data_IF_932362268403
#
_entry.id   IF_932362268403
#
_cell.length_a   1.000
_cell.length_b   1.000
_cell.length_c   1.000
_cell.angle_alpha   90.00
_cell.angle_beta   90.00
_cell.angle_gamma   90.00
#
_symmetry.space_group_name_H-M   'P 1'
#
loop_
_entity.id
_entity.type
_entity.pdbx_description
1 polymer ?
#
# COMPACT_ATOMS: atom_id res chain seq x y z
N UNK A 1 -2.21 -31.40 2.72
CA UNK A 1 -2.05 -30.91 1.42
C UNK A 1 -2.35 -29.43 0.76
N UNK A 2 -3.14 -28.78 1.53
CA UNK A 2 -3.41 -27.77 0.26
C UNK A 2 -2.24 -26.59 1.37
N UNK A 3 -2.14 -26.93 2.50
CA UNK A 3 -1.04 -25.78 3.41
C UNK A 3 0.37 -25.90 2.81
N UNK A 4 0.38 -27.37 2.56
CA UNK A 4 1.71 -27.45 2.28
C UNK A 4 1.98 -27.17 0.16
N UNK A 5 1.14 -26.85 -0.41
CA UNK A 5 1.26 -26.23 -1.72
C UNK A 5 1.24 -24.98 -1.45
N UNK A 6 0.55 -24.42 -0.74
CA UNK A 6 -0.06 -22.51 -0.67
C UNK A 6 2.23 -22.33 -0.04
N UNK A 7 2.15 -23.22 0.84
CA UNK A 7 3.46 -22.40 1.79
C UNK A 7 4.85 -22.79 0.28
N UNK A 8 4.56 -24.00 -0.53
CA UNK A 8 5.73 -23.91 -1.78
C UNK A 8 5.47 -22.77 -2.48
N UNK A 9 4.29 -22.38 -2.98
CA UNK A 9 4.48 -21.14 -3.86
C UNK A 9 4.79 -19.80 -3.01
N UNK A 10 4.33 -19.57 -1.87
CA UNK A 10 5.07 -18.38 -1.32
C UNK A 10 6.49 -18.56 -1.00
N UNK A 11 7.22 -19.65 -0.68
CA UNK A 11 8.74 -20.24 -0.38
C UNK A 11 8.86 -20.06 -2.01
N UNK A 12 8.72 -20.42 -3.41
CA UNK A 12 9.08 -20.13 -4.84
C UNK A 12 9.48 -18.69 -4.89
N UNK A 13 7.82 -17.90 -4.47
CA UNK A 13 8.23 -16.72 -4.63
C UNK A 13 9.11 -15.97 -4.12
N UNK A 14 9.66 -16.62 -2.64
CA UNK A 14 11.04 -15.85 -2.11
C UNK A 14 12.20 -16.36 -2.75
N UNK A 15 12.50 -17.25 -3.33
CA UNK A 15 13.17 -17.81 -3.76
C UNK A 15 13.65 -16.40 -4.83
N UNK A 16 12.90 -16.29 -5.93
CA UNK A 16 12.50 -15.68 -6.86
C UNK A 16 13.06 -14.00 -6.41
N UNK A 17 12.49 -13.29 -5.30
CA UNK A 17 12.30 -12.24 -4.71
C UNK A 17 14.09 -12.34 -4.41
N UNK A 18 14.62 -13.05 -3.57
CA UNK A 18 16.26 -13.36 -2.67
C UNK A 18 17.09 -13.33 -4.22
N UNK A 19 16.97 -14.09 -5.36
CA UNK A 19 17.97 -14.17 -6.27
C UNK A 19 17.75 -12.79 -7.21
N UNK A 20 16.82 -11.86 -7.44
CA UNK A 20 16.79 -10.78 -7.49
C UNK A 20 17.40 -9.18 -6.79
N UNK A 21 18.06 -10.32 -5.03
CA UNK A 21 18.57 -8.88 -4.51
C UNK A 21 20.17 -8.77 -4.61
N UNK A 22 20.64 -7.63 -4.72
CA UNK A 22 21.99 -7.76 -4.44
C UNK A 22 22.79 -7.93 -3.39
N UNK A 23 24.23 -7.87 -3.59
CA UNK A 23 24.98 -9.05 -2.59
C UNK A 23 26.05 -7.70 -1.83
N UNK A 24 25.83 -6.42 -2.12
CA UNK A 24 26.42 -5.30 -1.36
C UNK A 24 26.01 -5.49 0.12
N UNK A 25 27.20 -5.09 0.94
CA UNK A 25 27.01 -4.67 2.24
C UNK A 25 26.68 -3.29 1.97
N UNK A 26 25.66 -2.93 3.03
CA UNK A 26 24.69 -1.52 2.93
C UNK A 26 25.21 -0.84 4.20
N UNK A 27 25.55 0.80 4.40
CA UNK A 27 24.91 1.75 5.46
C UNK A 27 23.99 1.76 5.94
N UNK A 28 23.56 0.87 7.31
CA UNK A 28 22.07 0.92 7.75
C UNK A 28 21.25 1.93 7.88
N UNK A 29 22.02 3.05 8.14
CA UNK A 29 21.61 4.42 8.45
C UNK A 29 20.27 4.79 9.14
N UNK A 30 20.71 3.42 10.62
CA UNK A 30 19.44 3.12 11.23
C UNK A 30 19.21 4.55 12.25
N UNK A 31 20.18 5.09 12.84
CA UNK A 31 19.94 6.44 13.97
C UNK A 31 19.27 7.34 12.83
N UNK A 32 19.19 7.94 11.68
CA UNK A 32 19.03 8.65 10.64
C UNK A 32 17.52 8.75 10.15
N UNK A 33 17.01 6.85 10.05
CA UNK A 33 15.90 6.40 9.96
C UNK A 33 14.96 6.70 11.38
N UNK A 34 15.69 6.38 12.40
CA UNK A 34 14.49 7.04 13.72
C UNK A 34 14.39 7.69 13.80
N UNK A 35 15.09 9.07 13.52
CA UNK A 35 15.08 10.80 13.36
C UNK A 35 13.83 11.31 12.57
N UNK A 36 14.17 10.42 11.73
CA UNK A 36 12.87 10.97 10.15
C UNK A 36 11.70 10.51 11.09
N UNK A 37 11.63 9.21 11.40
CA UNK A 37 10.22 8.98 11.63
C UNK A 37 9.96 9.28 12.69
N UNK A 38 10.50 10.13 13.29
CA UNK A 38 10.31 10.16 14.56
C UNK A 38 9.50 12.39 14.29
N UNK A 39 10.18 12.62 13.21
CA UNK A 39 10.32 13.82 12.78
C UNK A 39 8.94 14.59 12.42
N UNK A 40 8.71 15.88 11.86
CA UNK A 40 7.76 16.38 11.57
C UNK A 40 7.35 15.50 9.80
N UNK A 41 8.85 15.84 9.10
CA UNK A 41 8.56 15.50 7.91
C UNK A 41 8.64 14.11 7.42
N UNK A 42 7.74 12.68 8.08
CA UNK A 42 7.99 11.86 7.94
C UNK A 42 6.77 11.69 7.55
N UNK A 43 5.50 12.62 7.89
CA UNK A 43 4.02 13.00 7.51
C UNK A 43 3.42 14.12 7.42
N UNK A 44 3.86 14.88 6.97
CA UNK A 44 3.41 16.47 7.26
C UNK A 44 1.71 16.83 7.33
N UNK A 45 1.60 17.00 7.90
CA UNK A 45 0.65 18.04 8.44
C UNK A 45 -0.62 18.09 7.76
N UNK A 46 0.02 19.33 6.61
CA UNK A 46 -0.64 19.86 4.74
C UNK A 46 0.35 18.97 3.86
N UNK A 47 -1.60 18.26 3.64
CA UNK A 47 -1.04 17.60 2.25
C UNK A 47 -1.98 18.04 1.12
N UNK A 48 -1.15 19.12 0.34
CA UNK A 48 -1.84 19.61 -0.66
C UNK A 48 -2.40 18.59 -1.90
N UNK A 49 -3.50 18.92 -2.52
CA UNK A 49 -3.90 17.85 -3.80
C UNK A 49 -3.19 18.01 -5.11
N UNK A 50 -2.93 16.63 -5.57
CA UNK A 50 -1.89 16.48 -6.78
C UNK A 50 -2.03 17.37 -7.70
N UNK A 51 -1.02 18.05 -8.52
CA UNK A 51 -1.23 18.70 -9.80
C UNK A 51 -1.21 17.70 -10.83
N UNK A 52 -2.66 17.05 -11.02
CA UNK A 52 -2.65 15.74 -11.88
C UNK A 52 -2.83 16.21 -13.44
N UNK A 53 -2.01 15.86 -14.35
CA UNK A 53 -1.77 15.75 -15.79
C UNK A 53 -1.98 14.32 -16.43
N UNK A 54 -3.22 14.63 -17.80
CA UNK A 54 -3.43 13.19 -17.99
C UNK A 54 -2.77 13.23 -19.64
N UNK A 55 -2.07 11.86 -19.41
CA UNK A 55 -1.24 11.62 -20.69
C UNK A 55 -1.78 10.46 -21.60
N UNK A 56 -2.83 10.99 -22.14
CA UNK A 56 -4.54 9.97 -23.05
C UNK A 56 -5.37 9.96 -22.04
N UNK A 57 -6.54 8.87 -22.40
CA UNK A 57 -7.44 8.91 -22.11
C UNK A 57 -7.49 7.68 -20.12
N UNK A 58 -6.49 7.25 -19.72
CA UNK A 58 -6.40 6.49 -18.35
C UNK A 58 -4.86 6.87 -17.67
N UNK A 59 -3.84 7.07 -18.53
CA UNK A 59 -2.74 7.61 -18.29
C UNK A 59 -2.80 9.09 -17.21
N UNK A 60 -2.01 9.23 -16.41
CA UNK A 60 -2.02 10.40 -15.16
C UNK A 60 -0.62 10.23 -14.84
N UNK A 61 -0.45 11.64 -14.48
CA UNK A 61 0.99 11.57 -13.58
C UNK A 61 1.08 13.05 -13.04
N UNK A 62 1.67 13.26 -11.80
CA UNK A 62 1.83 14.24 -11.13
C UNK A 62 3.20 14.65 -10.12
N UNK A 63 3.84 15.54 -9.98
CA UNK A 63 4.94 15.79 -9.28
C UNK A 63 4.74 15.39 -7.35
N UNK A 64 5.41 14.25 -7.54
CA UNK A 64 5.78 13.66 -6.23
C UNK A 64 5.95 14.74 -5.04
N UNK A 65 4.79 15.13 -3.82
CA UNK A 65 4.99 15.98 -3.07
C UNK A 65 6.28 16.32 -2.34
N UNK A 66 6.87 14.88 -1.96
CA UNK A 66 8.46 14.45 -1.55
C UNK A 66 9.36 14.21 -2.57
N UNK A 67 10.02 15.40 -2.99
CA UNK A 67 10.83 15.08 -4.33
C UNK A 67 12.32 14.11 -3.83
N UNK A 68 12.66 13.57 -4.06
CA UNK A 68 14.29 13.01 -3.24
C UNK A 68 15.16 12.79 -4.64
N UNK A 69 16.63 12.99 -5.07
CA UNK A 69 17.63 12.73 -5.20
C UNK A 69 17.52 12.09 -6.57
N UNK A 70 16.48 11.32 -7.20
CA UNK A 70 16.02 10.32 -8.20
C UNK A 70 15.32 11.29 -9.39
N UNK A 71 15.45 11.97 -10.45
CA UNK A 71 14.21 12.63 -10.98
C UNK A 71 13.70 11.48 -11.37
N UNK A 72 13.50 10.39 -12.00
CA UNK A 72 12.62 9.62 -12.08
C UNK A 72 11.56 9.36 -11.22
N UNK A 73 12.19 8.73 -9.94
CA UNK A 73 10.99 8.62 -8.52
C UNK A 73 9.97 10.24 -8.45
N UNK A 74 10.88 11.25 -9.33
CA UNK A 74 10.00 12.53 -8.60
C UNK A 74 8.50 12.56 -9.18
N UNK A 75 8.35 11.70 -10.47
CA UNK A 75 7.08 11.90 -11.18
C UNK A 75 6.18 10.66 -10.82
N UNK A 76 5.12 11.16 -9.85
CA UNK A 76 4.04 9.96 -9.53
C UNK A 76 3.48 9.58 -10.92
N UNK A 77 3.25 8.09 -11.50
CA UNK A 77 2.57 7.64 -12.22
C UNK A 77 0.97 6.88 -12.07
N UNK A 78 0.06 7.06 -12.66
CA UNK A 78 -0.85 6.21 -12.54
C UNK A 78 -1.56 5.87 -13.66
N UNK A 79 -3.31 5.46 -13.09
CA UNK A 79 -3.98 5.05 -14.76
C UNK A 79 -5.50 5.65 -13.52
N UNK A 80 -6.32 5.89 -14.82
CA UNK A 80 -7.79 6.02 -13.85
C UNK A 80 -8.65 5.55 -14.68
N UNK A 81 -9.42 4.91 -14.18
CA UNK A 81 -10.46 4.35 -14.84
C UNK A 81 -12.03 4.53 -14.83
N UNK A 82 -12.10 5.85 -15.19
CA UNK A 82 -13.46 6.34 -15.24
C UNK A 82 -14.56 5.46 -15.51
N UNK A 83 -15.77 5.65 -14.57
CA UNK A 83 -17.27 5.40 -15.37
C UNK A 83 -17.82 6.12 -16.38
N UNK A 84 -18.39 5.55 -17.60
CA UNK A 84 -18.91 6.55 -18.62
C UNK A 84 -19.05 7.54 -18.53
N UNK A 85 -20.11 7.61 -17.61
CA UNK A 85 -20.90 8.55 -17.47
C UNK A 85 -21.01 9.61 -15.68
N UNK A 86 -20.82 10.78 -15.56
CA UNK A 86 -20.56 11.34 -14.03
C UNK A 86 -19.59 10.67 -13.16
N UNK A 87 -18.55 10.28 -13.82
CA UNK A 87 -17.41 9.98 -13.24
C UNK A 87 -16.97 10.53 -11.57
N UNK A 88 -17.29 12.08 -12.06
CA UNK A 88 -17.01 12.49 -10.92
C UNK A 88 -17.71 12.69 -9.75
N UNK A 89 -19.12 12.07 -9.93
CA UNK A 89 -20.00 12.18 -9.05
C UNK A 89 -20.02 10.10 -8.26
N UNK A 90 -19.15 9.86 -8.52
CA UNK A 90 -18.91 8.08 -8.31
C UNK A 90 -17.65 8.34 -7.53
N UNK A 91 -17.72 7.01 -6.54
CA UNK A 91 -17.07 6.69 -5.45
C UNK A 91 -15.59 6.44 -6.38
N UNK A 92 -14.15 6.94 -5.64
CA UNK A 92 -13.10 5.86 -6.55
C UNK A 92 -12.69 5.00 -5.32
N UNK A 93 -12.20 3.62 -5.87
CA UNK A 93 -11.04 3.06 -5.47
C UNK A 93 -9.53 3.55 -5.66
N UNK A 94 -9.00 3.76 -4.52
CA UNK A 94 -7.41 3.37 -5.23
C UNK A 94 -6.85 2.54 -5.10
N UNK A 95 -6.25 1.51 -6.21
CA UNK A 95 -5.78 0.04 -5.79
C UNK A 95 -3.97 0.46 -5.81
N UNK A 96 -3.79 -0.27 -4.87
CA UNK A 96 -1.79 0.04 -4.38
C UNK A 96 -1.58 -1.50 -4.75
N UNK A 97 -0.22 -1.64 -5.83
CA UNK A 97 0.28 -3.10 -5.63
C UNK A 97 0.88 -3.49 -4.60
N UNK A 98 1.63 -4.72 -4.38
CA UNK A 98 2.87 -5.41 -3.73
C UNK A 98 4.14 -4.90 -4.45
N UNK A 99 4.94 -5.29 -3.18
CA UNK A 99 6.62 -5.04 -3.92
C UNK A 99 6.84 -5.18 -5.39
N UNK A 100 7.18 -4.70 -6.24
CA UNK A 100 7.64 -5.27 -7.94
C UNK A 100 6.85 -6.13 -8.42
N UNK A 101 5.67 -5.86 -7.88
CA UNK A 101 4.11 -6.75 -8.14
C UNK A 101 3.72 -6.04 -9.66
N UNK A 102 4.42 -5.99 -10.85
CA UNK A 102 4.58 -5.16 -11.92
C UNK A 102 3.25 -6.17 -13.10
N UNK A 103 3.11 -7.64 -12.57
CA UNK A 103 1.91 -8.37 -13.43
C UNK A 103 0.74 -8.03 -12.78
N UNK A 104 0.47 -8.05 -11.56
CA UNK A 104 -0.66 -7.24 -11.13
C UNK A 104 -1.08 -5.75 -11.81
N UNK A 105 0.07 -4.94 -11.57
CA UNK A 105 -0.49 -3.63 -11.95
C UNK A 105 -0.46 -3.69 -13.11
N UNK A 106 -0.03 -4.47 -14.12
CA UNK A 106 -0.12 -4.60 -15.97
C UNK A 106 -1.19 -5.09 -15.97
N UNK A 107 -1.60 -6.50 -15.79
CA UNK A 107 -2.95 -7.08 -16.30
C UNK A 107 -3.94 -7.86 -14.95
N UNK A 108 -3.54 -7.41 -13.85
CA UNK A 108 -4.96 -7.84 -13.60
C UNK A 108 -5.75 -6.69 -12.63
N UNK A 109 -4.97 -5.38 -12.61
CA UNK A 109 -5.37 -4.09 -11.93
C UNK A 109 -6.87 -3.60 -13.45
N UNK A 110 -6.26 -3.72 -14.49
CA UNK A 110 -7.45 -3.32 -15.64
C UNK A 110 -8.37 -4.29 -15.67
N UNK A 111 -8.40 -5.67 -15.39
CA UNK A 111 -9.27 -6.59 -15.67
C UNK A 111 -10.42 -5.96 -13.82
N UNK A 112 -9.54 -5.74 -12.73
CA UNK A 112 -10.40 -5.45 -11.52
C UNK A 112 -11.32 -4.23 -11.50
N UNK A 113 -10.64 -3.29 -12.39
CA UNK A 113 -10.84 -1.74 -12.43
C UNK A 113 -12.68 -2.13 -13.85
N UNK A 114 -12.26 -2.95 -14.59
CA UNK A 114 -13.50 -3.62 -15.43
C UNK A 114 -14.71 -3.72 -14.24
N UNK A 115 -14.24 -4.97 -13.20
CA UNK A 115 -15.47 -5.28 -12.42
C UNK A 115 -15.99 -4.04 -11.48
N UNK A 116 -15.02 -3.12 -10.68
CA UNK A 116 -15.16 -2.26 -10.08
C UNK A 116 -16.26 -0.96 -10.98
N UNK A 117 -15.54 -0.64 -11.97
CA UNK A 117 -16.51 0.21 -13.18
C UNK A 117 -17.97 -0.45 -13.08
N UNK A 118 -18.25 -1.60 -13.50
CA UNK A 118 -19.87 -2.65 -13.46
C UNK A 118 -20.56 -2.20 -12.42
N UNK A 119 -19.63 -2.41 -11.28
CA UNK A 119 -20.52 -1.91 -9.86
C UNK A 119 -20.38 -0.50 -9.60
N UNK A 120 -20.17 0.38 -10.52
CA UNK A 120 -20.21 2.16 -10.15
C UNK A 120 -19.31 2.99 -10.01
N UNK A 121 -18.23 2.19 -9.60
CA UNK A 121 -16.74 2.45 -8.85
C UNK A 121 -15.70 3.02 -10.09
N UNK A 122 -15.18 3.87 -9.23
CA UNK A 122 -13.86 4.41 -10.58
C UNK A 122 -12.96 3.64 -9.79
N UNK A 123 -11.62 3.66 -10.49
CA UNK A 123 -10.46 2.80 -10.29
C UNK A 123 -9.33 3.91 -10.67
N UNK A 124 -8.94 4.17 -9.74
CA UNK A 124 -7.43 4.95 -9.66
C UNK A 124 -6.08 3.66 -9.15
N UNK A 125 -5.07 3.82 -10.22
CA UNK A 125 -3.90 3.00 -9.82
C UNK A 125 -2.81 4.16 -9.27
N UNK A 126 -2.04 3.95 -8.69
CA UNK A 126 -0.35 4.42 -8.40
C UNK A 126 0.54 3.87 -8.69
N UNK A 127 1.42 3.67 -9.33
CA UNK A 127 2.91 3.38 -9.30
C UNK A 127 3.71 3.76 -8.08
N UNK A 128 3.48 2.99 -6.81
CA UNK A 128 4.70 3.42 -5.66
C UNK A 128 5.78 4.07 -6.12
N UNK A 129 7.05 4.46 -4.85
CA UNK A 129 7.96 5.03 -5.07
C UNK A 129 8.92 3.83 -5.62
N UNK A 130 10.03 4.26 -6.50
CA UNK A 130 10.80 3.17 -7.00
C UNK A 130 10.50 2.16 -7.83
N UNK A 131 9.54 1.78 -8.11
CA UNK A 131 8.77 0.97 -8.63
C UNK A 131 8.82 1.29 -10.55
N UNK A 132 9.30 0.06 -11.61
CA UNK A 132 8.80 0.30 -12.74
C UNK A 132 9.27 1.61 -13.65
N UNK A 133 8.36 2.17 -14.29
CA UNK A 133 8.89 3.48 -14.92
C UNK A 133 10.03 4.67 -13.71
N UNK A 134 9.56 4.45 -12.34
CA UNK A 134 9.99 5.44 -11.52
C UNK A 134 11.68 4.85 -10.75
N UNK A 135 11.81 3.77 -11.17
CA UNK A 135 13.22 2.83 -10.82
C UNK A 135 14.36 3.88 -11.39
N UNK A 136 15.23 4.31 -10.55
CA UNK A 136 16.45 4.94 -10.85
C UNK A 136 17.35 4.08 -12.02
N UNK A 137 17.69 4.82 -13.47
CA UNK A 137 18.73 4.15 -14.56
C UNK A 137 19.66 3.51 -14.37
N UNK A 138 19.72 4.40 -12.95
CA UNK A 138 21.62 4.07 -12.27
C UNK A 138 21.35 2.97 -11.80
N UNK A 139 20.10 2.20 -11.35
CA UNK A 139 20.02 0.68 -10.69
C UNK A 139 20.52 1.26 -9.20
N UNK A 140 19.52 2.12 -8.48
CA UNK A 140 19.72 1.84 -7.24
C UNK A 140 19.27 0.68 -6.82
N UNK A 141 20.34 -0.28 -6.17
CA UNK A 141 19.90 -1.37 -5.54
C UNK A 141 19.36 -1.41 -4.71
N UNK A 142 17.77 -1.65 -5.35
CA UNK A 142 16.52 -1.57 -4.05
C UNK A 142 17.06 -2.27 -2.58
N UNK A 143 18.34 -1.64 -2.14
CA UNK A 143 18.10 -2.42 -0.91
C UNK A 143 17.34 -2.71 0.10
N UNK A 144 17.11 -3.63 0.61
CA UNK A 144 16.54 -4.23 2.10
C UNK A 144 17.41 -3.47 3.21
N UNK A 145 18.32 -2.88 3.46
CA UNK A 145 19.24 -2.58 4.10
C UNK A 145 19.43 -1.26 4.62
N UNK A 146 18.74 -0.37 3.67
CA UNK A 146 19.04 0.93 3.78
C UNK A 146 17.78 1.46 4.71
N UNK A 147 17.70 1.45 5.83
CA UNK A 147 16.84 1.99 6.91
C UNK A 147 15.75 3.16 6.99
N UNK A 148 16.46 4.32 6.27
CA UNK A 148 16.56 5.78 6.16
C UNK A 148 15.60 5.48 4.56
N UNK A 149 16.36 5.23 3.32
CA UNK A 149 15.50 4.89 2.24
C UNK A 149 13.82 4.08 2.27
N UNK A 150 14.27 2.85 3.29
CA UNK A 150 12.57 2.73 3.46
C UNK A 150 11.80 3.67 4.43
N UNK A 151 12.10 4.43 5.28
CA UNK A 151 11.31 5.56 5.85
C UNK A 151 10.75 6.55 4.81
N UNK A 152 11.97 6.88 4.16
CA UNK A 152 11.97 7.62 3.50
C UNK A 152 10.48 7.54 1.98
N UNK A 153 10.85 5.89 1.95
CA UNK A 153 10.02 5.55 0.40
C UNK A 153 8.71 5.68 0.88
N UNK A 154 8.57 4.98 2.51
CA UNK A 154 7.06 5.26 2.99
C UNK A 154 5.94 6.60 3.16
N UNK A 155 7.08 7.83 3.82
CA UNK A 155 6.63 8.98 3.66
C UNK A 155 6.25 9.60 2.05
N UNK A 156 7.45 9.09 1.14
CA UNK A 156 6.54 9.41 0.01
C UNK A 156 5.40 8.54 -0.27
N UNK A 157 5.29 7.77 -0.18
CA UNK A 157 3.73 6.75 -0.38
C UNK A 157 2.88 7.39 0.30
N UNK A 158 3.30 7.65 1.27
CA UNK A 158 1.73 8.49 2.20
C UNK A 158 1.27 9.80 1.23
N UNK A 159 2.30 10.64 1.45
CA UNK A 159 2.10 11.79 0.84
C UNK A 159 1.53 11.93 -0.49
N UNK A 160 2.02 11.27 -1.53
CA UNK A 160 1.48 10.55 -2.74
C UNK A 160 0.04 10.10 -3.00
N UNK A 161 -0.18 9.13 -1.91
CA UNK A 161 -1.69 8.73 -1.96
C UNK A 161 -2.68 9.68 -1.20
N UNK A 162 -2.08 10.35 -0.56
CA UNK A 162 -2.97 11.68 0.48
C UNK A 162 -3.38 13.05 -0.61
N UNK A 163 -1.89 13.23 -1.74
CA UNK A 163 -2.04 14.55 -2.50
C UNK A 163 -3.40 13.60 -3.97
N UNK A 164 -3.11 12.43 -3.80
CA UNK A 164 -4.11 12.01 -5.37
C UNK A 164 -5.93 11.80 -4.59
N UNK A 165 -5.66 11.78 -3.61
CA UNK A 165 -7.02 11.57 -2.52
C UNK A 165 -7.89 12.65 -2.04
N UNK A 166 -6.69 14.01 -2.57
CA UNK A 166 -7.50 15.40 -2.19
C UNK A 166 -7.83 16.11 -3.75
N UNK A 167 -6.64 15.10 -4.51
CA UNK A 167 -7.46 15.76 -5.86
C UNK A 167 -8.42 15.02 -6.37
N UNK A 168 -9.01 13.43 -5.69
CA UNK A 168 -9.91 13.15 -6.54
C UNK A 168 -11.39 13.51 -5.81
N UNK A 169 -11.10 14.10 -4.68
CA UNK A 169 -12.31 14.98 -4.10
C UNK A 169 -12.24 16.00 -4.33
N UNK A 170 -11.65 17.15 -4.98
CA UNK A 170 -11.71 18.48 -5.33
C UNK A 170 -12.17 18.22 -7.10
N UNK A 171 -11.71 17.13 -7.62
CA UNK A 171 -12.81 16.63 -8.50
C UNK A 171 -14.10 16.09 -8.70
N UNK A 172 -14.79 16.17 -7.47
CA UNK A 172 -16.04 15.74 -6.99
C UNK A 172 -16.29 14.37 -6.50
N UNK A 173 -15.25 13.37 -6.90
CA UNK A 173 -15.39 12.62 -6.07
C UNK A 173 -16.09 12.42 -4.41
N UNK A 174 -17.44 11.45 -4.62
CA UNK A 174 -18.23 12.00 -3.15
C UNK A 174 -17.60 11.18 -2.09
N UNK A 175 -16.17 9.66 -2.28
CA UNK A 175 -15.77 9.15 -1.82
C UNK A 175 -14.57 8.33 -2.11
N UNK A 176 -13.50 7.96 -1.40
CA UNK A 176 -12.06 7.50 -1.83
C UNK A 176 -11.65 6.79 -0.67
N UNK A 177 -11.36 5.53 -0.98
CA UNK A 177 -11.04 4.27 -0.37
C UNK A 177 -9.66 3.91 -1.14
N UNK A 178 -9.08 3.03 -0.23
CA UNK A 178 -7.69 2.25 -0.47
C UNK A 178 -8.15 1.24 -0.50
N UNK A 179 -7.60 0.34 -1.93
CA UNK A 179 -7.03 -1.09 -1.67
C UNK A 179 -6.00 -1.54 -1.94
N UNK A 180 -5.57 -2.07 -0.91
CA UNK A 180 -3.82 -2.88 -0.98
C UNK A 180 -3.34 -3.74 -0.96
N UNK A 181 -2.25 -4.46 -1.53
CA UNK A 181 -1.87 -5.56 -1.48
C UNK A 181 -0.27 -6.15 -1.27
N UNK A 182 0.10 -6.80 -0.12
CA UNK A 182 1.33 -6.99 0.28
C UNK A 182 1.81 -5.38 0.91
N UNK A 183 2.89 -4.67 0.53
CA UNK A 183 3.47 -3.55 0.48
C UNK A 183 2.55 -2.17 0.34
N UNK A 184 1.34 -2.45 -0.68
CA UNK A 184 0.70 -1.66 -1.41
C UNK A 184 -0.30 -2.08 -0.12
N UNK A 185 -0.75 -2.52 0.88
CA UNK A 185 -1.44 -2.95 1.91
C UNK A 185 -0.95 -2.22 3.21
N UNK A 186 0.60 -2.65 3.10
CA UNK A 186 1.20 -1.88 4.25
C UNK A 186 1.04 0.01 3.86
N UNK A 187 1.06 0.65 2.83
CA UNK A 187 0.95 1.77 2.26
C UNK A 187 -0.53 2.39 2.33
N UNK A 188 -1.24 1.93 2.24
CA UNK A 188 -2.78 1.91 2.73
C UNK A 188 -2.98 1.99 4.10
N UNK A 189 -2.51 0.98 4.78
CA UNK A 189 -2.87 1.29 6.66
C UNK A 189 -2.07 2.20 6.99
N UNK A 190 -0.71 2.12 6.18
CA UNK A 190 -0.21 3.51 7.01
C UNK A 190 -0.75 5.05 6.62
N UNK A 191 -0.93 5.26 5.46
CA UNK A 191 -1.92 6.04 5.20
C UNK A 191 -2.94 6.69 5.63
N UNK A 192 -3.92 5.50 6.10
CA UNK A 192 -5.15 5.48 7.11
C UNK A 192 -4.85 6.11 8.14
N UNK A 193 -3.98 6.12 9.21
CA UNK A 193 -3.81 6.54 10.00
C UNK A 193 -3.26 8.08 10.00
N UNK A 194 -3.18 8.63 8.90
CA UNK A 194 -2.98 9.94 8.92
C UNK A 194 -3.67 11.09 7.83
N UNK A 195 -5.12 9.96 7.25
CA UNK A 195 -5.74 10.94 6.60
C UNK A 195 -7.13 10.14 7.28
N UNK A 196 -8.02 10.92 7.48
CA UNK A 196 -9.64 10.93 7.59
C UNK A 196 -10.49 10.66 6.84
N UNK A 197 -10.14 11.62 5.62
CA UNK A 197 -10.69 11.70 4.60
C UNK A 197 -11.31 10.55 3.57
N UNK A 198 -10.41 9.45 4.22
CA UNK A 198 -10.82 8.10 3.76
C UNK A 198 -12.38 7.50 3.86
N UNK A 199 -13.50 7.29 3.10
CA UNK A 199 -14.28 5.88 3.11
C UNK A 199 -14.02 5.20 4.11
N UNK A 200 -13.00 3.79 3.44
CA UNK A 200 -12.59 2.82 3.49
C UNK A 200 -11.31 2.91 3.66
N UNK A 201 -10.72 1.11 3.90
CA UNK A 201 -9.46 0.52 3.77
C UNK A 201 -10.06 -0.76 3.57
N UNK A 202 -9.08 -1.37 2.96
CA UNK A 202 -9.01 -2.86 2.38
C UNK A 202 -7.39 -2.91 2.13
N UNK A 203 -6.96 -3.88 3.16
CA UNK A 203 -5.52 -4.51 3.34
C UNK A 203 -5.58 -5.60 2.94
N UNK A 204 -4.87 -6.48 2.20
CA UNK A 204 -5.04 -7.68 1.40
C UNK A 204 -3.46 -8.66 1.99
N UNK A 205 -3.12 -9.27 2.74
CA UNK A 205 -2.10 -9.95 3.05
C UNK A 205 -1.18 -8.46 3.59
N UNK A 206 -1.32 -7.94 4.96
CA UNK A 206 -0.77 -6.72 5.16
C UNK A 206 0.49 -7.18 5.56
N UNK A 207 1.85 -6.26 5.44
CA UNK A 207 2.77 -7.00 6.58
C UNK A 207 3.05 -5.58 7.25
N UNK A 208 2.25 -5.82 8.35
CA UNK A 208 1.77 -5.19 9.77
C UNK A 208 3.10 -4.89 10.49
N UNK A 209 4.09 -5.19 10.55
CA UNK A 209 5.54 -5.26 10.91
C UNK A 209 6.17 -5.64 9.96
N UNK A 210 7.31 -4.77 9.89
CA UNK A 210 8.42 -4.81 9.38
C UNK A 210 9.38 -6.80 10.23
N UNK A 211 8.95 -7.66 9.33
CA UNK A 211 9.63 -8.93 9.46
C UNK A 211 10.65 -9.10 8.28
N UNK A 212 11.75 -9.24 8.92
CA UNK A 212 13.02 -9.96 7.70
C UNK A 212 11.85 -11.52 7.01
N UNK A 213 11.48 -11.69 5.66
CA UNK A 213 10.87 -13.00 5.34
C UNK A 213 12.11 -14.17 6.11
N UNK A 214 11.32 -15.07 6.66
CA UNK A 214 11.83 -16.17 7.14
C UNK A 214 13.48 -16.43 6.31
N UNK A 215 14.46 -16.10 6.89
CA UNK A 215 15.49 -16.27 6.13
C UNK A 215 16.42 -17.83 6.01
N UNK A 216 15.57 -18.50 6.72
CA UNK A 216 16.04 -19.91 6.38
C UNK A 216 14.98 -20.54 5.23
N UNK A 217 14.34 -19.75 4.75
CA UNK A 217 13.65 -20.44 3.02
C UNK A 217 14.59 -19.77 2.39
N UNK A 218 15.36 -18.75 2.75
CA UNK A 218 16.67 -17.87 1.54
C UNK A 218 17.42 -19.06 1.02
N UNK A 219 17.51 -19.70 -0.49
CA UNK A 219 18.22 -20.71 -0.88
C UNK A 219 19.89 -20.02 -0.82
N UNK A 220 20.33 -19.39 -0.80
CA UNK A 220 21.41 -18.54 -0.79
C UNK A 220 21.99 -18.37 0.65
N UNK A 221 23.10 -18.75 0.80
CA UNK A 221 23.76 -18.35 2.63
C UNK A 221 24.32 -17.11 2.72
N UNK A 222 24.63 -16.44 1.40
CA UNK A 222 25.37 -15.22 1.54
C UNK A 222 23.72 -14.15 2.16
N UNK A 223 22.21 -14.97 1.60
CA UNK A 223 21.49 -13.74 2.11
C UNK A 223 20.74 -14.31 3.45
N UNK A 224 20.98 -15.26 3.57
CA UNK A 224 20.81 -16.13 5.25
C UNK A 224 21.40 -15.35 6.22
N UNK A 225 23.11 -15.11 6.00
CA UNK A 225 23.96 -14.58 6.91
C UNK A 225 23.02 -12.72 6.89
N UNK A 226 22.67 -12.14 5.59
CA UNK A 226 22.72 -10.62 5.78
C UNK A 226 21.29 -10.41 6.26
N UNK A 227 20.28 -11.26 6.43
CA UNK A 227 18.78 -11.50 6.95
C UNK A 227 19.00 -11.87 8.46
N UNK A 228 20.01 -12.44 8.84
CA UNK A 228 20.28 -12.47 10.40
C UNK A 228 20.60 -11.37 11.05
N UNK A 229 21.24 -10.32 10.10
CA UNK A 229 21.83 -9.38 10.21
C UNK A 229 20.97 -7.84 10.59
N UNK A 230 19.97 -7.80 9.56
CA UNK A 230 18.58 -7.03 9.68
C UNK A 230 17.86 -7.24 10.98
N UNK A 231 17.54 -8.29 11.28
CA UNK A 231 16.82 -8.77 12.36
C UNK A 231 17.14 -7.64 13.70
N UNK A 232 17.84 -7.08 14.01
CA UNK A 232 18.25 -6.06 14.89
C UNK A 232 17.69 -4.87 14.73
N UNK A 233 17.51 -4.48 13.15
CA UNK A 233 17.08 -3.50 12.67
C UNK A 233 15.52 -3.45 12.47
N UNK A 234 15.02 -4.47 12.33
CA UNK A 234 13.62 -4.52 12.11
C UNK A 234 12.71 -4.77 13.23
N UNK A 235 13.72 -4.79 14.38
CA UNK A 235 13.52 -4.53 15.85
C UNK A 235 13.10 -3.41 15.93
N UNK A 236 14.26 -2.49 15.88
CA UNK A 236 14.10 -0.84 15.87
C UNK A 236 13.64 -0.35 15.27
N UNK A 237 13.06 -0.62 14.60
CA UNK A 237 12.23 0.04 12.87
C UNK A 237 10.75 -0.57 13.84
N UNK A 238 10.41 -1.59 14.19
CA UNK A 238 9.00 -2.02 14.47
C UNK A 238 8.60 -1.00 16.17
N UNK A 239 9.61 -0.15 16.39
CA UNK A 239 9.23 0.45 17.42
C UNK A 239 8.87 2.05 17.12
N UNK A 240 8.73 2.19 15.98
CA UNK A 240 8.30 3.43 15.16
C UNK A 240 7.14 3.08 14.90
N UNK A 241 6.66 4.47 13.65
CA UNK A 241 5.18 4.64 13.18
C UNK A 241 5.42 3.13 11.80
N UNK A 242 6.43 2.78 11.54
CA UNK A 242 6.87 1.42 10.65
C UNK A 242 5.80 -0.26 11.08
N UNK A 243 5.73 0.43 12.11
CA UNK A 243 4.96 -1.00 12.96
C UNK A 243 3.39 -0.51 13.10
N UNK A 244 2.52 -0.93 12.07
CA UNK A 244 1.49 -0.93 12.06
C UNK A 244 0.60 -1.36 13.28
N UNK A 245 0.99 -1.96 14.17
CA UNK A 245 0.04 -2.38 15.65
C UNK A 245 1.06 -1.31 16.76
N UNK A 246 1.30 -0.08 16.37
CA UNK A 246 1.54 0.82 17.44
C UNK A 246 1.37 2.25 16.92
N UNK A 247 -0.05 2.00 15.81
CA UNK A 247 -1.01 3.06 15.34
C UNK A 247 -2.18 3.04 15.49
N UNK A 248 -2.81 4.34 15.38
CA UNK A 248 -4.07 4.08 15.16
C UNK A 248 -4.77 4.64 13.84
N UNK A 249 -6.12 4.20 13.35
CA UNK A 249 -6.90 4.72 11.74
C UNK A 249 -7.14 5.34 12.63
N UNK A 250 -7.17 6.87 11.44
CA UNK A 250 -7.98 7.92 12.03
C UNK A 250 -9.63 7.69 11.15
N UNK A 251 -10.02 6.40 10.99
CA UNK A 251 -11.18 6.26 10.31
C UNK A 251 -11.72 5.15 11.53
N UNK A 252 -13.58 4.88 11.61
CA UNK A 252 -13.59 4.10 12.61
C UNK A 252 -13.38 2.57 11.91
N UNK A 253 -13.40 1.96 13.23
CA UNK A 253 -12.78 0.30 12.52
C UNK A 253 -13.73 -0.20 11.36
N UNK A 254 -15.35 0.17 11.66
CA UNK A 254 -16.25 -0.62 10.21
C UNK A 254 -15.82 -0.04 9.15
N UNK A 255 -15.02 0.27 8.50
CA UNK A 255 -14.52 1.54 7.82
C UNK A 255 -13.10 0.36 7.49
N UNK A 256 -12.07 -0.40 7.74
CA UNK A 256 -11.83 -1.44 7.62
C UNK A 256 -11.54 -2.51 7.51
N UNK A 257 -11.14 -3.32 6.65
CA UNK A 257 -11.58 -4.94 6.15
C UNK A 257 -9.67 -5.37 6.04
N UNK A 258 -9.20 -6.00 7.00
CA UNK A 258 -8.20 -7.22 6.73
C UNK A 258 -8.31 -8.73 6.32
N UNK A 259 -7.72 -8.69 5.04
CA UNK A 259 -7.62 -9.87 4.23
C UNK A 259 -6.36 -10.84 4.84
N UNK A 260 -6.41 -12.06 5.51
CA UNK A 260 -5.16 -12.50 5.81
C UNK A 260 -5.51 -13.91 5.08
N UNK A 261 -4.18 -14.62 4.46
CA UNK A 261 -4.28 -15.89 4.55
C UNK A 261 -3.27 -16.89 5.59
N UNK A 262 -4.32 -17.66 5.95
CA UNK A 262 -3.88 -18.55 7.21
C UNK A 262 -3.13 -19.31 7.24
N UNK A 263 -2.51 -19.42 5.60
CA UNK A 263 -1.43 -20.21 5.51
C UNK A 263 0.20 -19.02 4.79
N UNK A 264 0.34 -18.08 5.23
CA UNK A 264 0.77 -16.91 4.48
C UNK A 264 2.45 -16.94 5.33
N UNK A 265 2.64 -17.43 4.41
CA UNK A 265 4.60 -17.53 4.74
C UNK A 265 5.70 -16.14 4.88
N UNK A 266 4.70 -15.30 4.20
CA UNK A 266 5.19 -13.67 4.37
C UNK A 266 4.77 -12.81 5.20
N UNK A 267 3.78 -12.67 5.99
CA UNK A 267 3.03 -11.90 6.49
C UNK A 267 3.09 -12.70 7.64
N UNK A 268 3.19 -12.51 9.07
CA UNK A 268 3.37 -13.66 10.17
C UNK A 268 1.95 -13.31 10.62
N UNK A 269 0.99 -14.36 10.68
CA UNK A 269 -0.22 -14.28 11.21
C UNK A 269 -0.39 -14.39 12.79
N UNK A 270 0.27 -14.22 14.05
CA UNK A 270 0.81 -13.21 14.89
C UNK A 270 0.56 -11.79 15.12
N UNK A 271 1.56 -11.37 13.73
CA UNK A 271 1.51 -9.84 13.24
C UNK A 271 0.24 -9.14 12.95
N UNK A 272 -0.60 -10.34 12.39
CA UNK A 272 -2.07 -10.06 11.97
C UNK A 272 -2.91 -10.14 12.94
N UNK A 273 -3.13 -10.71 13.94
CA UNK A 273 -3.65 -10.98 15.31
C UNK A 273 -3.14 -9.68 15.65
N UNK A 274 -2.41 -9.59 15.91
CA UNK A 274 -2.11 -8.11 16.43
C UNK A 274 -2.57 -6.89 16.15
N UNK A 275 -2.32 -6.72 14.97
CA UNK A 275 -2.64 -5.93 14.22
C UNK A 275 -4.33 -5.60 14.64
N UNK A 276 -5.17 -6.47 14.20
CA UNK A 276 -6.51 -6.39 14.30
C UNK A 276 -6.76 -6.36 15.92
N UNK A 277 -6.10 -6.27 16.67
CA UNK A 277 -6.13 -6.46 18.53
C UNK A 277 -6.19 -4.99 18.65
N UNK A 278 -4.76 -4.46 17.82
CA UNK A 278 -4.75 -2.74 18.09
C UNK A 278 -5.78 -1.85 17.19
N UNK A 279 -6.19 -2.29 16.37
CA UNK A 279 -6.79 -1.48 15.78
C UNK A 279 -8.71 -1.93 15.93
N UNK A 280 -8.98 -2.41 17.22
CA UNK A 280 -10.32 -2.13 17.58
C UNK A 280 -11.31 -3.73 17.22
N UNK A 281 -10.51 -4.96 16.85
CA UNK A 281 -11.16 -6.00 15.76
C UNK A 281 -11.83 -5.40 14.71
N UNK A 282 -11.36 -4.43 13.68
CA UNK A 282 -12.11 -4.15 12.45
C UNK A 282 -12.77 -5.83 12.02
N UNK A 283 -13.22 -5.75 11.00
CA UNK A 283 -13.75 -6.58 10.21
C UNK A 283 -12.58 -7.80 9.52
N UNK A 284 -12.40 -8.56 9.89
CA UNK A 284 -11.25 -9.76 9.25
C UNK A 284 -11.62 -11.12 8.25
N UNK A 285 -11.15 -11.23 7.13
CA UNK A 285 -11.19 -12.47 6.18
C UNK A 285 -10.26 -13.05 6.75
N UNK A 286 -10.01 -14.27 6.51
CA UNK A 286 -9.11 -15.20 7.12
C UNK A 286 -9.45 -16.46 5.88
N UNK A 287 -8.46 -16.63 4.92
CA UNK A 287 -8.57 -17.26 3.62
C UNK A 287 -7.68 -18.61 4.00
N UNK A 288 -8.43 -19.65 3.57
CA UNK A 288 -7.29 -20.83 3.45
C UNK A 288 -6.51 -21.11 2.31
N UNK A 289 -5.75 -20.15 2.00
CA UNK A 289 -4.13 -19.48 1.07
C UNK A 289 -3.26 -18.77 2.09
N UNK A 290 -2.28 -18.94 0.71
CA UNK A 290 -0.65 -18.23 1.17
C UNK A 290 -1.03 -16.61 0.79
N UNK A 291 0.22 -16.27 0.76
CA UNK A 291 0.35 -14.38 0.35
C UNK A 291 -0.12 -14.44 -1.10
N UNK A 292 0.75 -15.29 -1.67
CA UNK A 292 1.44 -14.86 -3.19
C UNK A 292 -0.40 -15.33 -4.00
N UNK A 293 -1.31 -15.92 -3.21
CA UNK A 293 -2.53 -16.55 -3.89
C UNK A 293 -3.67 -15.50 -3.89
N UNK A 294 -3.45 -14.34 -2.64
CA UNK A 294 -4.25 -13.33 -2.18
C UNK A 294 -3.82 -12.45 -3.10
N UNK A 295 -2.80 -11.68 -3.29
CA UNK A 295 -1.60 -10.87 -4.05
C UNK A 295 -1.80 -11.12 -5.74
N UNK A 296 -1.71 -12.79 -5.66
CA UNK A 296 -1.84 -12.51 -7.58
C UNK A 296 -3.89 -13.26 -7.95
N UNK A 297 -4.61 -12.91 -7.19
CA UNK A 297 -5.95 -13.17 -7.79
C UNK A 297 -6.58 -14.33 -8.08
N UNK A 298 -5.37 -15.21 -7.23
CA UNK A 298 -5.69 -16.71 -7.13
C UNK A 298 -6.95 -17.08 -6.37
N UNK A 299 -7.48 -16.13 -5.17
CA UNK A 299 -8.97 -16.73 -4.47
C UNK A 299 -10.44 -16.27 -5.26
N UNK A 300 -10.88 -16.93 -5.78
CA UNK A 300 -11.92 -16.94 -6.38
C UNK A 300 -13.40 -15.97 -5.83
N UNK A 301 -14.14 -15.58 -6.53
CA UNK A 301 -14.96 -14.27 -6.26
C UNK A 301 -14.60 -13.35 -5.14
N UNK A 302 -13.07 -13.24 -4.59
CA UNK A 302 -12.91 -12.54 -3.68
C UNK A 302 -12.81 -10.50 -4.10
N UNK A 303 -12.77 -10.60 -5.38
CA UNK A 303 -12.78 -8.74 -5.41
C UNK A 303 -14.21 -8.46 -5.39
N UNK A 304 -15.46 -9.77 -5.87
CA UNK A 304 -16.98 -9.30 -6.13
C UNK A 304 -17.30 -9.44 -4.52
N UNK A 305 -16.82 -9.98 -3.71
CA UNK A 305 -17.02 -10.05 -2.18
C UNK A 305 -16.86 -8.54 -1.34
N UNK A 306 -15.56 -7.91 -1.75
CA UNK A 306 -14.47 -7.03 -1.21
C UNK A 306 -15.67 -5.64 -1.67
N UNK A 307 -16.01 -5.86 -2.99
CA UNK A 307 -17.20 -4.65 -3.60
C UNK A 307 -18.17 -4.72 -3.17
N UNK A 308 -18.66 -5.79 -2.72
CA UNK A 308 -20.07 -5.83 -1.77
C UNK A 308 -19.67 -4.87 -0.01
N UNK A 309 -18.52 -6.05 -0.03
CA UNK A 309 -18.38 -4.79 1.31
C UNK A 309 -17.80 -3.18 1.08
N UNK A 310 -17.28 -2.84 -0.02
CA UNK A 310 -17.22 -1.28 0.56
C UNK A 310 -18.68 -0.91 -0.11
N UNK A 311 -19.28 -0.81 -0.94
CA UNK A 311 -20.86 -0.59 -1.39
C UNK A 311 -21.58 0.35 -0.30
N UNK A 312 -21.33 -0.11 0.61
CA UNK A 312 -22.69 0.68 1.78
C UNK A 312 -21.90 1.50 2.59
N UNK A 313 -20.45 1.68 2.63
CA UNK A 313 -19.77 2.26 3.49
C UNK A 313 -19.76 3.87 2.67
N UNK A 314 -19.89 3.72 1.26
CA UNK A 314 -19.96 5.12 0.07
C UNK A 314 -21.76 5.69 0.20
N UNK A 315 -22.35 4.67 0.32
CA UNK A 315 -23.78 5.48 1.05
C UNK A 315 -24.57 5.97 1.93
N UNK A 316 -23.31 6.05 2.66
CA UNK A 316 -23.62 6.51 3.98
C UNK A 316 -22.44 7.99 4.01
N UNK A 317 -22.28 8.33 3.09
CA UNK A 317 -21.35 9.71 3.57
C UNK A 317 -22.66 10.76 3.36
N UNK A 318 -22.66 12.05 4.21
CA UNK A 318 -23.13 13.17 4.01
C UNK A 318 -23.05 13.76 2.75
N UNK A 319 -24.53 13.93 2.23
CA UNK A 319 -24.50 14.84 1.12
C UNK A 319 -23.77 16.08 0.88
N UNK A 320 -23.09 16.34 -0.24
CA UNK A 320 -22.31 17.79 -0.32
C UNK A 320 -22.28 18.97 0.19
N UNK A 321 -24.12 19.05 0.51
CA UNK A 321 -24.28 20.45 0.92
C UNK A 321 -24.41 20.41 2.62
N UNK A 322 -24.03 19.19 3.39
CA UNK A 322 -23.68 19.06 5.08
C UNK A 322 -22.18 18.68 5.50
N UNK A 323 -21.04 19.52 4.20
CA UNK A 323 -19.95 19.53 4.69
C UNK A 323 -19.19 21.25 5.07
N UNK A 324 -18.96 21.41 6.21
CA UNK A 324 -18.40 22.54 6.30
C UNK A 324 -17.88 23.34 4.93
N UNK A 325 -17.99 24.34 4.57
CA UNK A 325 -17.07 25.27 3.65
C UNK A 325 -15.93 25.22 4.41
N UNK A 326 -15.18 25.10 3.22
CA UNK A 326 -13.30 25.62 3.97
C UNK A 326 -13.03 26.96 3.97
N UNK A 327 -13.40 27.62 5.44
CA UNK A 327 -13.45 28.58 5.48
C UNK A 327 -11.92 29.49 4.93
N UNK A 328 -12.29 30.38 3.22
CA UNK A 328 -11.43 31.14 2.61
C UNK A 328 -11.42 32.57 3.48
N UNK A 329 -10.65 32.62 4.47
CA UNK A 329 -10.55 34.03 5.51
C UNK A 329 -9.32 34.38 4.95
N UNK A 330 -8.78 35.61 3.60
CA UNK A 330 -7.58 36.52 3.39
C UNK A 330 -6.71 36.13 4.54
#
# INVERSE_FOLDING_TARGET
MIASLEKLIDWSSIQVMTLMMPAKEYDWRLEEALRFLQGPDFVPTDSQPAQVEFNGPVHFRFPAPHPCGFTENNVVHGRLYRCPERWQERPVIILLPGYNDSASYQLRFPLLARRCKRAGFNVATLVPPYHFQRCPRERVEFDTGDCLFWAERAAQAIAEIRALTGWLLGEGSPAVSLWGYSLGAAFAGMTVCHDARLAAVVMAAPPARLRPCDYRLAARPSIRRRWQSVRGLCESLNLTAMNLTLTQPAIPREKILLIEGIHDSLCSKDDIEDLWQSWGQPDIWRLPCGHVRICCGGVPGLPGRVLRWLAPRFDKLPSRNQMPRPNHRL
#
